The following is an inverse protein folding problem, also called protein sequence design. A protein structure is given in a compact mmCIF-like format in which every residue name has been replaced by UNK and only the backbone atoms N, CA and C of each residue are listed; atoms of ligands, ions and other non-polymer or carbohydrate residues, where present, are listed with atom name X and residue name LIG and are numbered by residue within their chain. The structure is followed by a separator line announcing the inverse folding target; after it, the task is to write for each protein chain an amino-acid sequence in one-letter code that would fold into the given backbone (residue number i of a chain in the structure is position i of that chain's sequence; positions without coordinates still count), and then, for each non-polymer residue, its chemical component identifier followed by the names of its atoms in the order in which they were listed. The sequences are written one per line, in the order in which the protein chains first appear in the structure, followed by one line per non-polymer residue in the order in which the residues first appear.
data_IF_902547781320
#
_entry.id   IF_902547781320
#
_cell.length_a   1.000
_cell.length_b   1.000
_cell.length_c   1.000
_cell.angle_alpha   90.00
_cell.angle_beta   90.00
_cell.angle_gamma   90.00
#
_symmetry.space_group_name_H-M   'P 1'
#
loop_
_entity.id
_entity.type
_entity.pdbx_description
1 polymer ?
#
# COMPACT_ATOMS: atom_id res chain seq x y z
N UNK A 1 -0.48 -1.26 -3.52
CA UNK A 1 -0.95 0.34 -3.51
C UNK A 1 -0.43 0.40 -1.76
N UNK A 2 0.71 1.03 -1.26
CA UNK A 2 0.40 1.61 0.27
C UNK A 2 0.17 3.04 0.87
N UNK A 3 -1.04 3.03 1.56
CA UNK A 3 -1.43 3.98 1.77
C UNK A 3 -1.58 4.18 3.53
N UNK A 4 -1.32 5.45 3.60
CA UNK A 4 -0.82 5.26 5.33
C UNK A 4 -1.09 6.72 5.56
N UNK A 5 -1.96 7.05 6.24
CA UNK A 5 -2.82 8.53 6.98
C UNK A 5 -3.04 9.23 7.64
N UNK A 6 -3.09 10.02 8.69
CA UNK A 6 -3.55 10.60 9.44
C UNK A 6 -3.06 12.34 9.40
N UNK A 7 -4.52 13.00 10.06
CA UNK A 7 -4.63 14.46 10.69
C UNK A 7 -3.14 14.58 12.35
N UNK A 8 -3.20 15.84 11.97
CA UNK A 8 -2.42 15.85 13.40
C UNK A 8 -1.07 14.92 13.91
N UNK A 9 -0.28 14.48 13.29
CA UNK A 9 0.72 13.24 13.17
C UNK A 9 1.72 13.43 14.52
N UNK A 10 1.61 13.24 15.60
CA UNK A 10 2.61 13.26 16.45
C UNK A 10 4.23 12.62 15.84
N UNK A 11 5.71 12.86 16.26
CA UNK A 11 6.44 12.17 16.04
C UNK A 11 6.90 10.61 16.33
N UNK A 12 5.73 10.26 17.32
CA UNK A 12 5.81 8.58 16.95
C UNK A 12 4.84 7.89 16.22
N UNK A 13 3.78 8.49 15.53
CA UNK A 13 2.73 8.68 14.54
C UNK A 13 3.58 8.11 13.46
N UNK A 14 4.41 9.60 13.18
CA UNK A 14 5.79 9.51 12.02
C UNK A 14 6.65 8.15 12.04
N UNK A 15 7.00 7.59 13.12
CA UNK A 15 7.89 6.63 13.66
C UNK A 15 6.81 5.56 13.46
N UNK A 16 5.77 5.13 13.89
CA UNK A 16 5.07 4.01 13.46
C UNK A 16 4.93 3.66 12.08
N UNK A 17 4.46 4.82 11.06
CA UNK A 17 4.43 4.61 9.99
C UNK A 17 5.43 4.96 8.67
N UNK A 18 6.95 5.09 9.32
CA UNK A 18 8.03 4.88 8.94
C UNK A 18 8.37 3.49 8.86
N UNK A 19 7.50 2.78 9.77
CA UNK A 19 8.07 1.44 9.70
C UNK A 19 6.62 0.29 8.58
N UNK A 20 5.46 0.92 8.70
CA UNK A 20 4.85 0.19 7.62
C UNK A 20 4.97 0.66 6.56
N UNK A 21 5.93 1.70 5.82
CA UNK A 21 6.40 2.69 4.62
C UNK A 21 7.32 1.45 4.38
N UNK A 22 8.36 1.05 5.52
CA UNK A 22 9.57 -0.27 5.10
C UNK A 22 9.17 -1.52 5.36
N UNK A 23 7.97 -1.35 5.63
CA UNK A 23 7.88 -3.14 5.36
C UNK A 23 7.33 -3.45 4.17
N UNK A 24 6.29 -1.98 3.84
CA UNK A 24 6.14 -2.80 2.39
C UNK A 24 7.45 -2.68 1.06
N UNK A 25 8.30 -2.10 1.67
CA UNK A 25 9.37 -2.19 1.03
C UNK A 25 10.35 -3.43 1.04
N UNK A 26 10.02 -3.86 2.47
CA UNK A 26 10.67 -5.28 2.42
C UNK A 26 9.77 -6.40 1.90
N UNK A 27 8.75 -6.13 1.69
CA UNK A 27 7.55 -6.79 1.04
C UNK A 27 7.89 -7.17 -0.59
N UNK A 28 8.55 -6.10 -0.88
CA UNK A 28 8.97 -5.81 -2.14
C UNK A 28 10.11 -6.76 -2.50
N UNK A 29 11.48 -6.57 -1.47
CA UNK A 29 12.47 -7.06 -1.49
C UNK A 29 12.60 -8.91 -1.73
N UNK A 30 11.56 -9.27 -1.06
CA UNK A 30 11.56 -10.85 -1.06
C UNK A 30 10.21 -11.42 -2.58
N UNK A 31 10.19 -10.11 -3.16
CA UNK A 31 9.60 -10.78 -4.70
C UNK A 31 10.87 -11.25 -5.59
N UNK A 32 10.80 -12.59 -6.35
CA UNK A 32 11.94 -13.11 -7.65
C UNK A 32 12.14 -12.12 -8.51
N UNK A 33 11.18 -11.50 -8.75
CA UNK A 33 11.66 -10.05 -10.06
C UNK A 33 10.80 -9.25 -9.49
N UNK A 34 11.82 -7.36 -9.02
CA UNK A 34 11.32 -6.66 -8.32
C UNK A 34 11.53 -5.16 -9.47
N UNK A 35 12.36 -6.04 -10.74
CA UNK A 35 12.04 -5.36 -11.95
C UNK A 35 10.84 -4.04 -12.22
N UNK A 36 9.96 -4.57 -12.01
CA UNK A 36 8.23 -4.37 -12.51
C UNK A 36 7.49 -4.06 -11.45
N UNK A 37 8.14 -4.01 -10.10
CA UNK A 37 7.57 -3.18 -8.89
C UNK A 37 7.27 -1.78 -8.96
N UNK A 38 6.09 -1.35 -9.63
CA UNK A 38 5.43 0.00 -9.56
C UNK A 38 4.08 0.21 -8.35
N UNK A 39 4.42 1.22 -8.23
CA UNK A 39 3.12 1.72 -6.60
C UNK A 39 3.30 2.94 -7.22
N UNK A 40 1.77 3.66 -6.52
CA UNK A 40 1.62 4.89 -5.93
C UNK A 40 1.60 4.84 -4.26
N UNK A 41 3.23 5.12 -4.17
CA UNK A 41 3.25 5.12 -2.75
C UNK A 41 2.61 6.66 -2.47
N UNK A 42 1.51 6.60 -1.66
CA UNK A 42 1.03 7.63 -0.97
C UNK A 42 1.70 8.05 0.55
N UNK A 43 1.89 9.31 0.94
CA UNK A 43 2.63 8.53 2.32
C UNK A 43 2.43 10.39 2.92
N UNK A 44 2.31 10.46 4.33
CA UNK A 44 2.01 10.98 4.93
C UNK A 44 2.50 13.06 4.88
N UNK A 45 2.73 13.20 3.47
CA UNK A 45 3.03 14.83 3.56
C UNK A 45 3.69 14.90 2.28
N UNK A 46 4.08 16.45 1.66
CA UNK A 46 4.88 16.34 1.16
C UNK A 46 5.99 16.35 1.31
N UNK A 47 7.42 16.09 0.09
CA UNK A 47 8.71 16.60 -0.06
C UNK A 47 9.11 17.26 -0.74
N UNK A 48 9.56 18.13 -0.33
CA UNK A 48 10.12 19.79 -0.44
C UNK A 48 11.14 19.53 -1.95
N UNK A 49 11.29 18.47 -2.56
CA UNK A 49 12.00 18.21 -3.88
C UNK A 49 10.65 17.44 -4.94
N UNK A 50 9.60 17.40 -4.32
CA UNK A 50 8.56 16.37 -5.22
C UNK A 50 7.92 17.23 -5.37
N UNK A 51 7.00 17.29 -7.08
CA UNK A 51 5.99 18.46 -6.91
C UNK A 51 4.67 17.89 -6.45
N UNK A 52 3.73 18.54 -5.81
CA UNK A 52 2.28 18.20 -5.73
C UNK A 52 1.91 17.03 -6.29
N UNK A 53 1.17 15.90 -5.25
CA UNK A 53 0.65 14.82 -5.51
C UNK A 53 1.34 14.63 -7.10
N UNK A 54 2.34 14.42 -7.28
CA UNK A 54 2.93 13.64 -8.36
C UNK A 54 2.97 12.32 -8.24
N UNK A 55 1.84 11.63 -9.14
CA UNK A 55 2.16 10.18 -9.00
C UNK A 55 3.89 9.43 -9.25
N UNK A 56 4.29 8.80 -7.97
CA UNK A 56 5.45 8.55 -8.55
C UNK A 56 5.24 7.14 -8.67
N UNK A 57 5.63 6.84 -10.21
CA UNK A 57 5.47 5.95 -11.06
C UNK A 57 6.78 5.37 -10.65
N UNK A 58 6.84 4.53 -9.56
CA UNK A 58 8.28 4.07 -9.31
C UNK A 58 8.29 2.75 -10.37
N UNK A 59 9.38 3.15 -11.09
CA UNK A 59 9.45 2.42 -12.43
C UNK A 59 10.10 0.67 -12.13
N UNK A 60 10.54 0.68 -10.69
CA UNK A 60 11.27 -0.77 -10.26
C UNK A 60 12.01 -0.48 -8.16
N UNK A 61 12.18 -1.93 -7.89
CA UNK A 61 12.44 -1.26 -6.94
C UNK A 61 13.55 -0.69 -6.30
N UNK A 62 14.81 -0.55 -7.32
CA UNK A 62 15.71 0.23 -6.93
C UNK A 62 15.82 1.62 -7.18
N UNK A 63 14.67 2.58 -7.69
CA UNK A 63 14.47 3.37 -7.34
C UNK A 63 13.50 3.56 -6.30
N UNK A 64 12.64 2.74 -6.12
CA UNK A 64 11.95 2.67 -4.83
C UNK A 64 12.57 2.73 -3.37
N UNK A 65 13.52 2.02 -3.26
CA UNK A 65 14.16 1.90 -1.77
C UNK A 65 15.51 3.18 -1.99
N UNK A 66 15.32 4.08 -2.87
CA UNK A 66 16.00 5.24 -2.82
C UNK A 66 15.19 6.61 -2.61
N UNK A 67 13.99 6.28 -2.71
CA UNK A 67 12.81 6.98 -2.20
C UNK A 67 12.59 7.62 -1.09
N UNK A 68 12.84 8.69 -0.26
CA UNK A 68 13.37 8.75 1.01
C UNK A 68 11.66 9.37 1.56
N UNK A 69 11.25 8.99 2.38
CA UNK A 69 9.91 8.78 3.40
C UNK A 69 9.65 10.22 3.17
N UNK A 70 8.46 10.59 2.76
CA UNK A 70 7.86 11.83 2.68
C UNK A 70 7.34 12.51 4.09
N UNK A 71 8.59 13.14 4.46
CA UNK A 71 8.25 13.77 6.05
C UNK A 71 8.77 15.35 6.20
N UNK A 72 8.64 15.80 5.18
CA UNK A 72 9.33 17.38 5.28
C UNK A 72 8.24 18.54 5.35
N UNK A 73 7.31 17.84 4.69
CA UNK A 73 5.70 18.44 5.48
C UNK A 73 4.58 17.90 5.47
N UNK A 74 4.08 17.99 6.94
CA UNK A 74 2.62 17.02 7.20
C UNK A 74 1.37 17.95 6.43
N UNK A 75 1.69 17.36 5.53
CA UNK A 75 0.49 17.93 4.59
C UNK A 75 -0.72 16.97 5.44
N UNK A 76 -2.11 17.75 5.93
CA UNK A 76 -2.77 17.11 6.30
C UNK A 76 -4.45 17.16 5.71
N UNK A 77 -4.12 17.08 4.60
CA UNK A 77 -5.19 16.81 3.59
C UNK A 77 -5.47 15.43 2.95
N UNK A 78 -6.39 14.25 3.48
CA UNK A 78 -6.80 13.63 3.45
C UNK A 78 -7.09 12.68 1.60
N UNK A 79 -6.04 12.00 1.45
CA UNK A 79 -5.72 11.73 -0.29
C UNK A 79 -6.97 10.59 -0.31
N UNK A 80 -6.52 9.48 0.53
CA UNK A 80 -7.22 8.40 0.31
C UNK A 80 -8.46 7.84 1.56
N UNK A 81 -10.03 8.83 1.14
CA UNK A 81 -11.12 8.48 2.14
C UNK A 81 -11.42 6.49 1.93
N UNK A 82 -11.12 6.09 2.62
CA UNK A 82 -11.49 4.60 2.50
C UNK A 82 -12.95 4.34 2.11
N UNK A 83 -13.73 5.64 2.14
CA UNK A 83 -15.27 5.44 1.83
C UNK A 83 -15.53 5.30 0.09
N UNK A 84 -14.56 6.05 -0.28
CA UNK A 84 -14.73 5.92 -1.61
C UNK A 84 -13.48 5.32 -2.58
N UNK A 85 -12.27 4.34 -1.49
CA UNK A 85 -11.40 3.36 -2.10
C UNK A 85 -12.01 2.18 -3.14
N UNK A 86 -12.89 2.02 -3.10
CA UNK A 86 -13.87 1.04 -3.74
C UNK A 86 -13.30 1.38 -5.54
N UNK A 87 -14.02 2.65 -5.04
CA UNK A 87 -14.70 3.57 -6.01
C UNK A 87 -13.47 3.82 -7.02
N UNK A 88 -12.58 4.37 -6.19
CA UNK A 88 -10.96 4.65 -7.00
C UNK A 88 -10.55 3.17 -7.10
N UNK A 89 -10.49 2.27 -7.00
CA UNK A 89 -9.19 1.20 -7.00
C UNK A 89 -10.23 0.59 -8.56
N UNK A 90 -11.84 0.68 -8.81
CA UNK A 90 -12.34 0.43 -9.83
C UNK A 90 -11.83 1.08 -10.89
N UNK A 91 -11.48 2.83 -11.31
CA UNK A 91 -11.02 3.51 -12.15
C UNK A 91 -8.93 3.46 -12.40
N UNK A 92 -8.74 2.83 -11.21
CA UNK A 92 -7.48 2.92 -11.29
C UNK A 92 -6.86 1.92 -12.49
N UNK A 93 -5.67 2.22 -12.74
CA UNK A 93 -4.93 1.41 -14.30
C UNK A 93 -3.39 1.80 -13.69
N UNK A 94 -3.00 0.70 -14.47
CA UNK A 94 -1.09 0.89 -14.52
C UNK A 94 -0.68 1.12 -15.55
N UNK A 95 0.66 2.03 -14.73
CA UNK A 95 1.11 2.89 -15.69
C UNK A 95 2.64 2.55 -15.71
N UNK A 96 3.38 2.19 -16.94
CA UNK A 96 2.92 2.35 -18.12
C UNK A 96 1.65 0.72 -18.08
N UNK A 97 0.30 0.68 -18.59
CA UNK A 97 -0.50 -0.35 -18.80
C UNK A 97 0.17 -1.44 -18.57
N UNK A 98 0.16 -2.34 -17.90
CA UNK A 98 0.48 -3.66 -17.81
C UNK A 98 -0.41 -4.67 -18.65
N UNK A 99 -0.05 -5.60 -19.26
CA UNK A 99 -0.37 -6.47 -20.33
C UNK A 99 -1.06 -7.90 -19.71
N UNK A 100 -0.05 -8.15 -18.73
CA UNK A 100 0.28 -9.41 -17.88
C UNK A 100 -0.71 -9.28 -16.87
N UNK A 101 -1.10 -10.48 -16.04
CA UNK A 101 -1.54 -10.48 -14.67
C UNK A 101 -1.11 -9.56 -13.52
N UNK A 102 -1.79 -8.84 -13.33
CA UNK A 102 -1.51 -7.50 -12.56
C UNK A 102 -2.36 -8.15 -10.73
N UNK A 103 -1.54 -7.59 -9.94
CA UNK A 103 -1.84 -7.99 -8.38
C UNK A 103 -1.67 -6.61 -7.79
N UNK A 104 -2.44 -6.41 -6.75
CA UNK A 104 -2.60 -5.42 -6.06
C UNK A 104 -2.53 -5.90 -4.95
N UNK A 105 -1.53 -5.78 -3.59
CA UNK A 105 -0.94 -5.74 -2.65
C UNK A 105 -1.63 -4.94 -1.94
N UNK A 106 -2.63 -4.77 -0.87
CA UNK A 106 -3.78 -3.89 -0.13
C UNK A 106 -3.02 -3.50 0.85
N UNK A 107 -2.34 -2.88 2.00
CA UNK A 107 -1.37 -2.73 3.27
C UNK A 107 -3.21 -1.75 3.96
N UNK A 108 -2.95 -2.31 5.27
CA UNK A 108 -4.01 -2.00 6.34
C UNK A 108 -3.76 -1.57 7.33
N UNK A 109 -3.50 -0.43 8.14
CA UNK A 109 -3.34 -0.11 9.40
C UNK A 109 -4.93 0.76 10.33
N UNK A 110 -5.75 0.70 9.40
CA UNK A 110 -7.01 1.63 9.64
C UNK A 110 -8.13 0.22 10.37
N UNK A 111 -8.75 1.11 11.48
CA UNK A 111 -10.18 0.32 11.89
C UNK A 111 -11.08 0.26 10.58
N UNK A 112 -11.91 -0.63 10.65
CA UNK A 112 -12.73 -1.39 10.37
C UNK A 112 -14.09 -0.29 9.96
N UNK A 113 -13.73 0.68 10.44
CA UNK A 113 -15.04 2.02 10.88
C UNK A 113 -14.98 2.97 9.47
N UNK A 114 -13.56 3.42 9.50
CA UNK A 114 -13.35 4.26 8.68
C UNK A 114 -13.55 3.94 6.62
N UNK A 115 -14.16 2.34 6.37
CA UNK A 115 -14.12 2.43 5.51
C UNK A 115 -15.67 2.81 5.13
N UNK A 116 -16.45 3.59 6.02
CA UNK A 116 -18.11 3.53 6.52
C UNK A 116 -18.85 2.72 5.25
N UNK A 117 -19.13 1.34 4.99
CA UNK A 117 -19.74 0.23 4.52
C UNK A 117 -19.19 0.22 3.12
N UNK A 118 -17.94 0.45 2.71
CA UNK A 118 -17.67 0.93 1.87
C UNK A 118 -16.47 -0.52 1.94
N UNK A 119 -16.08 -1.80 0.77
CA UNK A 119 -15.28 -3.63 0.81
C UNK A 119 -14.48 -2.85 -0.64
N UNK A 120 -13.57 -3.72 -0.09
CA UNK A 120 -12.48 -3.91 -1.14
C UNK A 120 -12.57 -5.35 -2.01
N UNK A 121 -12.83 -5.12 -3.48
CA UNK A 121 -12.75 -6.22 -4.00
C UNK A 121 -11.46 -7.01 -4.28
N UNK A 122 -12.14 -8.29 -4.45
CA UNK A 122 -10.96 -9.78 -4.52
C UNK A 122 -10.14 -9.55 -5.95
N UNK A 123 -10.40 -8.51 -6.86
CA UNK A 123 -10.78 -8.28 -8.17
C UNK A 123 -11.01 -7.06 -8.99
N UNK A 124 -10.28 -6.49 -9.70
CA UNK A 124 -10.57 -5.00 -10.46
C UNK A 124 -10.11 -5.48 -11.79
N UNK A 125 -11.05 -4.39 -12.52
CA UNK A 125 -10.59 -4.36 -14.16
C UNK A 125 -9.01 -4.19 -13.71
N UNK A 126 -8.29 -3.62 -13.40
CA UNK A 126 -6.82 -3.69 -13.83
C UNK A 126 -6.21 -4.20 -12.55
N UNK A 127 -6.70 -5.19 -11.95
CA UNK A 127 -5.88 -5.85 -11.08
C UNK A 127 -6.70 -6.87 -10.59
N UNK A 128 -6.18 -8.60 -11.15
CA UNK A 128 -6.98 -9.95 -11.41
C UNK A 128 -6.45 -10.32 -9.97
N UNK A 129 -5.52 -9.99 -8.98
CA UNK A 129 -5.78 -10.65 -7.75
C UNK A 129 -5.40 -9.31 -6.56
N UNK A 130 -6.27 -9.30 -6.22
CA UNK A 130 -6.03 -8.56 -4.47
C UNK A 130 -5.56 -9.06 -3.03
N UNK A 131 -4.83 -9.02 -2.84
CA UNK A 131 -4.34 -9.45 -1.41
C UNK A 131 -4.68 -8.23 -0.33
N UNK A 132 -5.09 -9.02 0.51
CA UNK A 132 -5.07 -7.44 2.08
C UNK A 132 -3.63 -7.91 3.08
N UNK A 133 -3.38 -7.21 3.53
CA UNK A 133 -2.33 -7.01 4.34
C UNK A 133 -2.54 -6.36 5.88
N UNK A 134 -3.03 -6.78 6.84
CA UNK A 134 -3.61 -6.42 8.18
C UNK A 134 -1.88 -5.63 8.94
N UNK A 135 -1.52 -4.82 9.45
CA UNK A 135 -0.34 -4.47 9.91
C UNK A 135 -1.08 -3.31 10.80
N UNK A 136 -0.13 -3.72 11.95
CA UNK A 136 -0.19 -2.50 13.43
C UNK A 136 -1.38 -3.30 14.11
N UNK A 137 -2.38 -2.55 14.06
CA UNK A 137 -3.60 -3.33 14.93
C UNK A 137 -5.03 -3.20 14.45
N UNK A 138 -4.61 -3.19 13.18
CA UNK A 138 -5.99 -3.69 12.36
C UNK A 138 -6.16 -5.10 12.38
N UNK A 139 -7.65 -5.05 12.14
CA UNK A 139 -8.20 -6.84 12.14
C UNK A 139 -9.19 -7.29 10.95
N UNK A 140 -9.42 -6.28 10.53
CA UNK A 140 -10.01 -6.61 9.25
C UNK A 140 -9.63 -5.76 8.12
N UNK A 141 -10.22 -5.96 6.79
CA UNK A 141 -10.65 -5.23 5.79
C UNK A 141 -11.47 -5.55 5.27
N UNK A 142 -12.86 -4.90 5.39
CA UNK A 142 -14.09 -5.00 4.52
C UNK A 142 -13.81 -5.67 2.79
N UNK A 143 -14.47 -6.64 2.67
CA UNK A 143 -14.25 -7.71 1.76
C UNK A 143 -13.55 -8.34 1.27
N UNK A 144 -12.45 -8.46 2.08
CA UNK A 144 -10.95 -9.12 1.95
C UNK A 144 -10.92 -10.14 3.41
N UNK A 145 -11.20 -11.38 3.07
CA UNK A 145 -11.57 -12.53 4.35
C UNK A 145 -10.33 -13.29 4.53
N UNK A 146 -9.30 -13.41 4.02
CA UNK A 146 -8.12 -14.05 3.76
C UNK A 146 -6.84 -13.35 3.89
N UNK A 147 -7.05 -12.22 5.12
CA UNK A 147 -5.85 -10.86 5.05
C UNK A 147 -4.54 -12.42 5.82
N UNK A 148 -3.29 -11.27 5.24
CA UNK A 148 -2.08 -11.33 5.59
C UNK A 148 -1.89 -11.03 7.47
N UNK A 149 -1.66 -11.41 8.45
CA UNK A 149 -1.59 -10.55 9.73
C UNK A 149 0.14 -10.25 9.96
N UNK A 150 0.18 -9.35 9.62
CA UNK A 150 2.37 -8.40 9.63
C UNK A 150 2.19 -7.91 10.98
N UNK A 151 1.81 -8.05 12.38
CA UNK A 151 1.64 -7.39 13.20
C UNK A 151 3.44 -7.27 13.49
N UNK A 152 4.55 -7.50 13.79
CA UNK A 152 5.96 -7.42 13.67
C UNK A 152 6.72 -6.70 12.76
N UNK A 153 6.29 -6.91 11.90
CA UNK A 153 6.95 -5.72 10.39
C UNK A 153 8.22 -6.53 9.56
N UNK A 154 7.96 -7.71 9.89
CA UNK A 154 9.70 -8.81 9.88
C UNK A 154 9.60 -9.71 9.08
N UNK A 155 11.00 -9.95 8.50
CA UNK A 155 11.32 -10.76 7.40
C UNK A 155 10.74 -11.95 7.14
N UNK A 156 10.18 -12.20 7.77
CA UNK A 156 9.25 -13.54 8.46
C UNK A 156 7.62 -13.25 7.56
N UNK A 157 7.20 -12.68 8.04
CA UNK A 157 6.12 -11.79 7.84
C UNK A 157 5.86 -11.37 6.69
N UNK A 158 6.55 -10.53 5.99
CA UNK A 158 7.05 -9.99 4.29
C UNK A 158 7.06 -11.28 3.37
N UNK A 159 7.98 -12.61 3.63
CA UNK A 159 7.91 -13.69 3.19
C UNK A 159 6.34 -14.42 3.34
N UNK A 160 5.59 -14.20 4.56
CA UNK A 160 4.40 -15.18 3.78
C UNK A 160 3.15 -13.74 3.17
N UNK A 161 3.46 -12.58 2.89
CA UNK A 161 2.93 -12.14 2.15
C UNK A 161 3.05 -12.11 1.04
N UNK A 162 4.42 -12.75 0.60
CA UNK A 162 4.87 -12.82 -1.19
C UNK A 162 4.42 -14.21 -1.30
N UNK A 163 4.09 -15.22 -0.50
CA UNK A 163 3.73 -16.74 -0.13
C UNK A 163 2.35 -16.31 -0.44
N UNK A 164 1.38 -15.71 0.19
CA UNK A 164 0.12 -15.42 0.01
C UNK A 164 -0.12 -14.85 -1.31
N UNK A 165 0.87 -14.03 -2.04
CA UNK A 165 0.32 -13.58 -3.25
C UNK A 165 0.41 -14.44 -4.60
N UNK A 166 1.63 -15.30 -4.01
CA UNK A 166 1.89 -16.51 -4.95
C UNK A 166 0.76 -17.57 -5.01
N UNK A 167 0.43 -18.06 -4.22
CA UNK A 167 -1.07 -18.55 -4.02
C UNK A 167 -2.09 -18.53 -4.40
N UNK A 168 -2.34 -17.36 -4.35
CA UNK A 168 -3.81 -16.08 -5.18
C UNK A 168 -3.51 -16.06 -6.52
N UNK A 169 -2.48 -16.22 -7.34
CA UNK A 169 -2.53 -15.86 -8.69
C UNK A 169 -2.86 -17.28 -9.08
N UNK A 170 -3.90 -17.03 -10.37
CA UNK A 170 -4.83 -17.79 -10.92
C UNK A 170 -3.93 -18.55 -12.00
#
# INVERSE_FOLDING_TARGET
MVDLQSSGISAAAITTYNNYWNFAMTVASKLNDASTFTGYPDSFGYAGGLNDHSQYPVYNYTEFDKMPTPADDLDDDIDLDLRYVNANLTQASWQPPAQDQTCLIFFSAAPEAEFEDTSIQTTYDSFKTVIGVLIGDATSIPGITDSVNAKNLNDEEAQSVVQKLLDSLP
#
